data_IF_974615948045
#
_entry.id   IF_974615948045
#
_cell.length_a   1.000
_cell.length_b   1.000
_cell.length_c   1.000
_cell.angle_alpha   90.00
_cell.angle_beta   90.00
_cell.angle_gamma   90.00
#
_symmetry.space_group_name_H-M   'P 1'
#
loop_
_entity.id
_entity.type
_entity.pdbx_description
1 polymer ?
#
# COMPACT_ATOMS: atom_id res chain seq x y z
N UNK A 1 11.12 8.88 4.04
CA UNK A 1 9.84 8.36 4.89
C UNK A 1 8.84 7.47 4.58
N UNK A 2 8.71 8.06 3.11
CA UNK A 2 7.17 6.83 2.64
C UNK A 2 7.90 5.63 2.24
N UNK A 3 9.09 5.43 1.14
CA UNK A 3 9.76 4.06 1.51
C UNK A 3 9.96 2.92 2.35
N UNK A 4 9.66 3.74 3.40
CA UNK A 4 10.08 2.84 4.88
C UNK A 4 8.77 2.51 5.23
N UNK A 5 7.65 3.03 5.21
CA UNK A 5 6.03 3.38 5.64
C UNK A 5 5.51 1.95 4.36
N UNK A 6 6.20 1.89 3.38
CA UNK A 6 6.07 1.14 2.11
C UNK A 6 6.19 -0.65 2.73
N UNK A 7 7.63 0.01 2.92
CA UNK A 7 8.04 -1.67 3.67
C UNK A 7 7.39 -2.22 4.71
N UNK A 8 7.46 -1.42 5.84
CA UNK A 8 6.14 -2.14 6.78
C UNK A 8 5.19 -2.09 6.42
N UNK A 9 4.35 -1.47 5.40
CA UNK A 9 2.93 -1.77 5.36
C UNK A 9 3.05 -3.35 4.49
N UNK A 10 3.78 -3.33 3.86
CA UNK A 10 4.16 -4.76 2.87
C UNK A 10 4.29 -6.14 3.79
N UNK A 11 4.80 -5.65 4.77
CA UNK A 11 5.34 -7.11 6.12
C UNK A 11 3.55 -7.45 6.78
N UNK A 12 3.08 -6.16 6.98
CA UNK A 12 1.85 -6.27 7.92
C UNK A 12 0.43 -6.75 7.26
N UNK A 13 0.88 -6.27 6.15
CA UNK A 13 -0.68 -6.45 5.43
C UNK A 13 -1.02 -7.89 5.33
N UNK A 14 -0.31 -8.93 4.81
CA UNK A 14 -0.30 -10.38 5.13
C UNK A 14 -0.82 -11.03 6.66
N UNK A 15 -0.50 -10.49 7.24
CA UNK A 15 -0.77 -11.23 8.43
C UNK A 15 -1.91 -10.27 9.79
N UNK A 16 -2.23 -9.00 8.89
CA UNK A 16 -2.97 -8.11 9.46
C UNK A 16 -4.41 -8.94 9.40
N UNK A 17 -5.02 -8.11 10.72
CA UNK A 17 -6.33 -8.49 10.57
C UNK A 17 -7.31 -7.56 9.84
N UNK A 18 -8.75 -7.20 9.53
CA UNK A 18 -9.36 -6.54 9.01
C UNK A 18 -9.40 -5.14 9.10
N UNK A 19 -9.35 -4.50 11.03
CA UNK A 19 -8.98 -3.24 11.17
C UNK A 19 -7.52 -2.95 10.73
N UNK A 20 -6.98 -3.34 11.12
CA UNK A 20 -5.05 -3.34 10.94
C UNK A 20 -5.01 -2.79 9.43
N UNK A 21 -5.57 -3.85 8.34
CA UNK A 21 -5.40 -3.56 6.96
C UNK A 21 -6.32 -2.39 6.16
N UNK A 22 -7.47 -2.27 7.10
CA UNK A 22 -8.12 -0.59 7.27
C UNK A 22 -7.34 0.78 7.30
N UNK A 23 -6.44 0.50 8.63
CA UNK A 23 -5.78 1.53 8.81
C UNK A 23 -4.01 1.88 8.24
N UNK A 24 -3.63 0.56 7.60
CA UNK A 24 -2.98 -0.02 7.01
C UNK A 24 -3.18 1.26 5.30
N UNK A 25 -4.33 0.72 4.84
CA UNK A 25 -4.58 1.14 3.34
C UNK A 25 -5.05 2.70 3.76
N UNK A 26 -5.82 3.32 4.90
CA UNK A 26 -5.98 4.78 4.89
C UNK A 26 -5.09 5.26 5.07
N UNK A 27 -4.03 4.95 5.76
CA UNK A 27 -2.49 5.81 5.57
C UNK A 27 -1.71 5.43 4.38
N UNK A 28 -1.53 5.03 3.59
CA UNK A 28 -1.07 4.47 2.51
C UNK A 28 -2.02 5.06 1.15
N UNK A 29 -3.08 5.61 1.39
CA UNK A 29 -4.26 6.34 0.55
C UNK A 29 -3.82 7.87 0.58
N UNK A 30 -3.58 8.36 1.82
CA UNK A 30 -3.09 9.78 1.97
C UNK A 30 -1.55 9.85 1.21
N UNK A 31 -0.96 9.56 2.14
CA UNK A 31 0.26 9.65 1.58
C UNK A 31 0.96 9.01 -0.29
N UNK A 32 0.08 8.27 -0.27
CA UNK A 32 0.52 7.86 -1.98
C UNK A 32 -0.13 9.10 -2.84
N UNK A 33 -1.13 9.20 -2.68
CA UNK A 33 -1.75 10.40 -3.02
C UNK A 33 -1.22 11.97 -2.97
N UNK A 34 -0.52 12.17 -2.15
CA UNK A 34 -0.02 13.36 -1.71
C UNK A 34 1.76 13.50 -2.30
N UNK A 35 1.78 11.97 -2.78
CA UNK A 35 3.65 12.11 -3.80
C UNK A 35 2.81 11.62 -5.18
N UNK A 36 1.77 11.24 -5.75
CA UNK A 36 1.50 10.94 -7.22
C UNK A 36 1.29 9.92 -7.58
N UNK A 37 1.30 8.97 -6.25
CA UNK A 37 1.38 7.37 -6.82
C UNK A 37 -0.34 6.83 -6.72
N UNK A 38 -1.12 7.39 -7.69
CA UNK A 38 -2.55 7.20 -7.71
C UNK A 38 -2.77 6.36 -7.62
N UNK A 39 -1.64 4.80 -8.48
CA UNK A 39 -2.42 3.30 -8.88
C UNK A 39 -2.79 3.24 -7.27
N UNK A 40 -1.20 3.11 -6.44
CA UNK A 40 -1.38 2.42 -5.15
C UNK A 40 -2.28 3.16 -4.41
N UNK A 41 -2.64 4.61 -4.16
CA UNK A 41 -3.72 5.16 -3.58
C UNK A 41 -5.03 4.41 -3.85
N UNK A 42 -5.42 4.52 -5.14
CA UNK A 42 -6.54 3.82 -5.68
C UNK A 42 -6.92 2.22 -4.91
N UNK A 43 -5.67 1.38 -5.00
CA UNK A 43 -5.65 -0.01 -4.68
C UNK A 43 -6.01 0.02 -2.65
N UNK A 44 -5.49 1.25 -2.59
CA UNK A 44 -5.43 1.48 -1.06
C UNK A 44 -6.68 1.59 -0.24
N UNK A 45 -7.54 2.38 -1.78
CA UNK A 45 -8.83 2.85 -1.48
C UNK A 45 -9.54 1.44 -1.14
N UNK A 46 -9.52 0.49 -2.22
CA UNK A 46 -10.65 -0.47 -2.28
C UNK A 46 -10.39 -1.54 -1.30
N UNK A 47 -8.90 -1.39 -0.31
CA UNK A 47 -8.77 -2.21 0.81
C UNK A 47 -9.30 -1.67 1.92
N UNK A 48 -9.40 -0.20 2.36
CA UNK A 48 -10.08 0.43 2.87
C UNK A 48 -11.38 -0.08 3.06
N UNK A 49 -12.02 0.25 1.84
CA UNK A 49 -13.59 -0.71 1.82
C UNK A 49 -13.55 -1.97 1.63
N UNK A 50 -13.16 -2.82 1.61
CA UNK A 50 -12.96 -4.42 1.59
C UNK A 50 -11.96 -4.85 2.02
N UNK A 51 -11.57 -5.14 3.65
CA UNK A 51 -10.42 -5.30 3.82
C UNK A 51 -10.02 -7.09 3.66
N UNK A 52 -10.97 -7.60 3.91
CA UNK A 52 -11.00 -9.03 3.87
C UNK A 52 -11.08 -9.91 2.41
N UNK A 53 -10.63 -8.54 1.48
CA UNK A 53 -10.71 -9.08 -0.04
C UNK A 53 -9.55 -9.49 -0.67
N UNK A 54 -8.99 -10.93 -0.51
CA UNK A 54 -7.45 -11.44 -0.45
C UNK A 54 -6.90 -10.81 -2.12
N UNK A 55 -7.76 -11.05 -3.11
CA UNK A 55 -7.45 -10.31 -4.37
C UNK A 55 -7.10 -8.79 -4.29
N UNK A 56 -7.73 -8.10 -3.38
CA UNK A 56 -7.38 -6.57 -3.79
C UNK A 56 -6.04 -7.04 -2.66
N UNK A 57 -5.79 -7.45 -1.57
CA UNK A 57 -4.39 -7.89 -0.83
C UNK A 57 -3.39 -7.86 -1.64
N UNK A 58 -3.22 -9.18 -2.49
CA UNK A 58 -2.46 -9.20 -3.38
C UNK A 58 -2.31 -8.18 -4.41
N UNK A 59 -3.05 -7.66 -4.72
CA UNK A 59 -2.89 -6.48 -5.73
C UNK A 59 -2.48 -5.09 -4.79
N UNK A 60 -2.85 -4.69 -3.94
CA UNK A 60 -2.25 -4.00 -3.16
C UNK A 60 -0.70 -4.03 -2.81
N UNK A 61 -0.43 -5.46 -2.34
CA UNK A 61 0.89 -5.63 -1.90
C UNK A 61 1.89 -5.72 -3.08
N UNK A 62 1.22 -5.73 -4.71
CA UNK A 62 2.29 -5.39 -5.74
C UNK A 62 2.31 -3.94 -5.86
N UNK A 63 1.37 -3.75 -5.87
CA UNK A 63 1.53 -1.98 -5.81
C UNK A 63 2.41 -1.26 -5.25
N UNK A 64 2.21 -2.08 -4.21
CA UNK A 64 3.46 -1.16 -3.36
C UNK A 64 5.27 -1.83 -3.12
N UNK A 65 5.31 -2.76 -4.01
CA UNK A 65 6.75 -3.59 -4.63
C UNK A 65 7.65 -2.97 -5.61
N UNK A 66 5.77 -2.39 -7.11
CA UNK A 66 6.10 -1.56 -8.08
C UNK A 66 6.70 0.10 -7.95
N UNK A 67 5.96 0.64 -6.42
CA UNK A 67 6.59 1.82 -6.15
C UNK A 67 7.49 1.81 -5.49
N UNK A 68 7.88 0.71 -4.95
CA UNK A 68 9.34 0.49 -4.23
C UNK A 68 10.66 0.63 -5.10
N UNK A 69 10.17 -0.36 -6.13
CA UNK A 69 11.39 -1.09 -7.04
C UNK A 69 11.40 0.56 -7.74
N UNK A 70 10.20 1.25 -8.23
CA UNK A 70 10.38 2.81 -9.21
C UNK A 70 11.05 3.45 -8.50
N UNK A 71 10.96 4.13 -7.03
CA UNK A 71 12.07 4.70 -6.06
C UNK A 71 13.15 4.59 -6.39
N UNK A 72 13.78 2.70 -5.92
CA UNK A 72 14.61 2.67 -5.92
C UNK A 72 15.94 2.88 -7.40
N UNK A 73 14.67 2.53 -8.71
CA UNK A 73 15.45 2.83 -10.19
C UNK A 73 16.02 4.04 -10.17
N UNK A 74 15.16 5.68 -9.61
CA UNK A 74 15.42 6.88 -9.81
C UNK A 74 16.27 7.29 -8.74
N UNK A 75 17.04 6.69 -7.43
CA UNK A 75 17.69 6.81 -6.60
C UNK A 75 19.09 6.78 -7.27
N UNK A 76 19.21 5.69 -8.54
CA UNK A 76 20.54 5.17 -9.09
C UNK A 76 21.28 6.02 -9.56
#
# INVERSE_FOLDING_TARGET
MFVVQLAAARENLAAANEADRRMIAHTLKGTARGLGAFKLGDCAAAIEDTPENEALIARLSKAIDEVRDFVAAINR
#
